data_IF_552129159112
#
_entry.id   IF_552129159112
#
_cell.length_a   1.000
_cell.length_b   1.000
_cell.length_c   1.000
_cell.angle_alpha   90.00
_cell.angle_beta   90.00
_cell.angle_gamma   90.00
#
_symmetry.space_group_name_H-M   'P 1'
#
loop_
_entity.id
_entity.type
_entity.pdbx_description
1 polymer ?
#
# COMPACT_ATOMS: atom_id res chain seq x y z
N UNK A 1 -11.28 18.79 17.45
CA UNK A 1 -12.26 19.91 16.60
C UNK A 1 -10.73 20.79 16.24
N UNK A 2 -10.87 20.65 14.82
CA UNK A 2 -9.40 21.04 14.03
C UNK A 2 -9.77 20.97 12.82
N UNK A 3 -10.41 21.80 11.79
CA UNK A 3 -11.15 21.84 10.26
C UNK A 3 -9.78 22.45 9.93
N UNK A 4 -9.11 21.16 9.25
CA UNK A 4 -8.04 21.65 8.43
C UNK A 4 -7.52 20.66 7.45
N UNK A 5 -8.38 19.99 6.75
CA UNK A 5 -8.18 19.13 5.51
C UNK A 5 -8.05 20.10 4.42
N UNK A 6 -7.61 21.02 4.04
CA UNK A 6 -7.16 21.56 3.33
C UNK A 6 -6.89 20.94 1.51
N UNK A 7 -7.93 20.95 0.75
CA UNK A 7 -7.88 20.42 -0.65
C UNK A 7 -6.45 20.76 -0.79
N UNK A 8 -5.70 19.56 -1.26
CA UNK A 8 -4.39 20.16 -2.43
C UNK A 8 -4.98 21.50 -3.44
N UNK A 9 -5.66 21.48 -3.63
CA UNK A 9 -6.31 22.29 -4.94
C UNK A 9 -6.49 24.12 -3.77
N UNK A 10 -7.03 23.83 -2.86
CA UNK A 10 -6.95 24.78 -2.19
C UNK A 10 -5.54 25.61 -1.84
N UNK A 11 -4.42 24.94 -1.40
CA UNK A 11 -3.36 25.20 -1.43
C UNK A 11 -2.11 25.36 -2.59
N UNK A 12 -2.90 25.74 -3.76
CA UNK A 12 -2.06 26.18 -4.68
C UNK A 12 -1.90 24.66 -6.05
N UNK A 13 -2.33 23.41 -5.45
CA UNK A 13 -1.98 22.58 -6.25
C UNK A 13 -2.95 22.31 -7.49
N UNK A 14 -2.32 21.90 -9.04
CA UNK A 14 -3.32 21.97 -10.31
C UNK A 14 -3.13 20.43 -10.72
N UNK A 15 -4.87 20.50 -10.74
CA UNK A 15 -4.78 18.99 -11.07
C UNK A 15 -4.53 18.93 -12.89
N UNK A 16 -3.56 17.67 -13.04
CA UNK A 16 -3.36 17.61 -14.28
C UNK A 16 -3.92 16.28 -14.81
N UNK A 17 -3.99 15.60 -14.56
CA UNK A 17 -5.46 14.44 -14.58
C UNK A 17 -5.78 13.15 -14.04
N UNK A 18 -5.76 12.31 -14.25
CA UNK A 18 -6.62 11.12 -13.55
C UNK A 18 -5.57 9.62 -14.30
N UNK A 19 -5.17 8.90 -13.58
CA UNK A 19 -4.30 7.77 -14.06
C UNK A 19 -5.06 6.28 -13.86
N UNK A 20 -5.22 5.20 -14.15
CA UNK A 20 -5.11 4.43 -14.38
C UNK A 20 -4.96 3.60 -13.09
N UNK A 21 -6.02 2.46 -12.30
CA UNK A 21 -5.49 1.86 -11.03
C UNK A 21 -5.39 0.27 -11.48
N UNK A 22 -5.29 -0.58 -10.54
CA UNK A 22 -5.96 -1.75 -10.87
C UNK A 22 -7.47 -1.90 -11.13
N UNK A 23 -8.22 -3.36 -11.60
CA UNK A 23 -9.58 -3.18 -11.38
C UNK A 23 -9.73 -3.04 -10.02
N UNK A 24 -10.99 -2.15 -9.43
CA UNK A 24 -11.50 -1.72 -8.26
C UNK A 24 -10.34 -1.91 -6.97
N UNK A 25 -9.24 -1.58 -7.14
CA UNK A 25 -8.29 -1.76 -6.78
C UNK A 25 -7.47 -3.01 -6.05
N UNK A 26 -7.85 -4.10 -6.55
CA UNK A 26 -8.27 -5.20 -6.19
C UNK A 26 -6.52 -6.01 -6.57
N UNK A 27 -5.70 -5.36 -6.37
CA UNK A 27 -4.56 -6.04 -6.68
C UNK A 27 -3.14 -5.12 -6.32
N UNK A 28 -2.11 -5.70 -6.63
CA UNK A 28 -0.77 -5.17 -6.21
C UNK A 28 0.44 -5.13 -7.54
N UNK A 29 -0.38 -5.56 -8.26
CA UNK A 29 0.47 -6.08 -9.90
C UNK A 29 0.61 -4.38 -10.69
N UNK A 30 -0.83 -3.78 -10.66
CA UNK A 30 -0.76 -2.36 -11.80
C UNK A 30 -1.34 -3.00 -13.03
N UNK A 31 -1.83 -4.28 -13.40
CA UNK A 31 -2.46 -4.51 -14.29
C UNK A 31 -3.88 -4.26 -14.54
N UNK A 32 -4.31 -3.81 -15.22
CA UNK A 32 -5.51 -3.41 -15.80
C UNK A 32 -6.10 -4.02 -16.99
N UNK A 33 -7.28 -5.19 -17.31
CA UNK A 33 -7.70 -6.11 -18.29
C UNK A 33 -8.39 -5.03 -19.32
N UNK A 34 -8.60 -4.05 -18.53
CA UNK A 34 -10.01 -3.04 -19.92
C UNK A 34 -8.72 -1.62 -20.20
N UNK A 35 -7.81 -0.99 -18.98
CA UNK A 35 -7.41 0.46 -19.47
C UNK A 35 -5.70 -0.13 -19.49
N UNK A 36 -5.37 -1.54 -19.71
CA UNK A 36 -4.13 -1.39 -19.84
C UNK A 36 -3.08 -1.76 -18.67
N UNK A 37 -1.88 -2.06 -18.63
CA UNK A 37 -0.54 -1.41 -17.40
C UNK A 37 0.37 -0.43 -18.00
N UNK A 38 0.12 0.42 -17.11
CA UNK A 38 1.22 1.22 -17.37
C UNK A 38 2.91 1.01 -17.32
N UNK A 39 3.36 1.54 -18.10
CA UNK A 39 5.11 1.05 -18.18
C UNK A 39 5.55 1.86 -17.06
N UNK A 40 6.51 0.86 -16.03
CA UNK A 40 6.92 1.29 -15.33
C UNK A 40 8.41 2.34 -15.77
N UNK A 41 8.76 3.49 -15.76
CA UNK A 41 9.72 4.25 -16.71
C UNK A 41 11.29 4.04 -15.68
N UNK A 42 11.26 3.05 -14.52
CA UNK A 42 12.67 2.62 -14.49
C UNK A 42 13.35 1.07 -14.52
N UNK A 43 12.28 0.60 -14.91
CA UNK A 43 12.01 -1.06 -15.20
C UNK A 43 11.25 -1.28 -16.43
N UNK A 44 11.34 -0.89 -17.34
CA UNK A 44 9.94 -1.19 -18.43
C UNK A 44 9.92 -2.68 -18.34
N UNK A 45 10.38 -3.39 -18.43
CA UNK A 45 10.37 -5.22 -18.36
C UNK A 45 9.98 -5.43 -17.19
N UNK A 46 9.55 -5.15 -15.61
CA UNK A 46 8.91 -5.38 -14.64
C UNK A 46 7.84 -4.56 -14.61
N UNK A 47 7.06 -4.89 -13.88
CA UNK A 47 5.20 -4.66 -13.45
C UNK A 47 5.30 -3.00 -12.74
N UNK A 48 4.49 -2.24 -12.74
CA UNK A 48 4.61 -0.93 -12.33
C UNK A 48 4.44 -1.13 -10.89
N UNK A 49 3.96 -2.32 -10.12
CA UNK A 49 3.07 -2.26 -8.69
C UNK A 49 1.54 -1.97 -8.77
N UNK A 50 0.96 -1.98 -8.21
CA UNK A 50 -0.50 -1.69 -7.87
C UNK A 50 -1.10 -1.38 -6.63
N UNK A 51 -2.09 -1.17 -6.13
CA UNK A 51 -3.26 -0.62 -6.77
C UNK A 51 -2.88 0.68 -7.71
N UNK A 52 -2.25 1.52 -7.23
CA UNK A 52 -2.05 3.08 -7.89
C UNK A 52 -0.67 2.95 -8.77
N UNK A 53 -0.78 2.32 -10.00
CA UNK A 53 0.16 2.38 -11.02
C UNK A 53 -0.16 2.98 -11.32
N UNK A 54 -0.91 3.61 -12.42
CA UNK A 54 -0.80 5.00 -12.76
C UNK A 54 -0.25 6.34 -12.21
N UNK A 55 -0.27 6.50 -10.81
CA UNK A 55 -0.46 7.34 -10.23
C UNK A 55 1.55 7.19 -10.04
N UNK A 56 1.47 5.85 -9.97
CA UNK A 56 3.51 6.06 -9.48
C UNK A 56 4.25 6.06 -10.52
N UNK A 57 3.83 5.56 -12.02
CA UNK A 57 4.37 6.00 -13.20
C UNK A 57 4.22 7.14 -13.52
N UNK A 58 3.35 7.93 -13.66
CA UNK A 58 3.06 9.62 -14.23
C UNK A 58 4.35 9.81 -13.21
N UNK A 59 4.47 10.03 -11.65
CA UNK A 59 5.38 10.64 -11.22
C UNK A 59 7.23 10.24 -11.45
N UNK A 60 7.11 8.73 -11.48
CA UNK A 60 8.22 8.16 -11.97
C UNK A 60 8.69 8.75 -13.31
N UNK A 61 7.62 9.20 -14.78
CA UNK A 61 7.69 9.34 -15.60
C UNK A 61 8.20 11.17 -15.41
N UNK A 62 7.58 11.93 -14.45
CA UNK A 62 8.09 13.13 -14.38
C UNK A 62 6.76 13.78 -15.18
N UNK A 63 5.19 13.39 -15.28
CA UNK A 63 4.44 14.05 -15.71
C UNK A 63 3.80 14.79 -14.60
N UNK A 64 4.24 14.35 -13.42
CA UNK A 64 3.20 15.07 -12.25
C UNK A 64 4.63 14.98 -11.12
N UNK A 65 4.28 16.15 -10.15
CA UNK A 65 5.59 16.82 -9.29
C UNK A 65 4.76 15.61 -7.93
N UNK A 66 3.49 15.04 -7.62
CA UNK A 66 2.87 14.10 -6.89
C UNK A 66 1.85 13.67 -7.12
N UNK A 67 1.27 12.58 -6.94
CA UNK A 67 -0.16 11.91 -7.51
C UNK A 67 -0.74 11.31 -6.07
N UNK A 68 -2.22 11.44 -5.76
CA UNK A 68 -2.63 10.83 -4.73
C UNK A 68 -2.87 9.16 -5.28
N UNK A 69 -3.18 8.13 -4.37
CA UNK A 69 -3.78 7.10 -4.64
C UNK A 69 -4.59 6.52 -3.27
N UNK A 70 -4.73 5.78 -3.14
CA UNK A 70 -5.42 5.00 -2.10
C UNK A 70 -4.67 3.35 -1.69
N UNK A 71 -4.44 3.07 -0.38
CA UNK A 71 -3.55 2.45 0.40
C UNK A 71 -4.22 1.52 1.25
N UNK A 72 -4.91 0.27 0.88
CA UNK A 72 -5.66 -0.41 2.05
C UNK A 72 -4.68 -1.91 2.20
N UNK A 73 -3.82 -2.24 1.40
CA UNK A 73 -2.71 -3.58 1.57
C UNK A 73 -1.61 -3.11 1.16
N UNK A 74 -1.10 -1.82 0.55
CA UNK A 74 0.24 -1.45 -0.02
C UNK A 74 0.46 -0.60 -1.25
N UNK A 75 -1.18 -0.52 -1.78
CA UNK A 75 -1.97 0.22 -3.38
C UNK A 75 -0.55 1.97 -3.47
N UNK A 76 0.15 2.08 -2.66
CA UNK A 76 0.67 3.26 -2.44
C UNK A 76 2.62 3.47 -2.14
N UNK A 77 2.29 2.22 -1.52
CA UNK A 77 4.27 1.91 -0.79
C UNK A 77 4.46 1.41 -2.60
N UNK A 78 3.82 0.04 -2.24
CA UNK A 78 4.38 -1.13 -3.52
C UNK A 78 4.74 -0.73 -4.66
N UNK A 79 3.35 0.36 -5.42
CA UNK A 79 4.02 0.94 -6.98
C UNK A 79 5.14 2.11 -6.49
N UNK A 80 4.72 2.40 -5.02
CA UNK A 80 6.06 4.03 -5.46
C UNK A 80 7.58 3.12 -5.34
N UNK A 81 7.35 2.04 -4.46
CA UNK A 81 8.62 1.31 -4.46
C UNK A 81 9.31 0.56 -6.12
N UNK A 82 7.83 0.01 -6.60
CA UNK A 82 8.61 -0.86 -7.83
C UNK A 82 8.94 0.24 -8.87
N UNK A 83 8.44 1.71 -9.23
CA UNK A 83 8.53 2.99 -9.70
C UNK A 83 9.86 4.22 -9.06
N UNK A 84 10.48 3.58 -8.17
CA UNK A 84 11.13 4.26 -7.78
C UNK A 84 11.21 6.09 -7.21
N UNK A 85 9.86 6.09 -7.15
CA UNK A 85 9.58 7.24 -6.11
C UNK A 85 9.27 7.22 -4.48
N UNK A 86 8.82 7.91 -4.01
CA UNK A 86 8.46 8.17 -2.74
C UNK A 86 6.97 8.35 -2.57
N UNK A 87 6.40 6.76 -1.65
CA UNK A 87 5.34 6.91 -1.45
C UNK A 87 5.23 7.01 0.46
N UNK A 88 3.77 7.61 0.75
CA UNK A 88 3.22 7.78 1.94
C UNK A 88 1.71 7.07 2.17
N UNK A 89 1.53 6.59 2.80
CA UNK A 89 0.95 5.94 3.73
C UNK A 89 0.41 6.30 5.17
N UNK A 90 -0.39 7.21 5.62
CA UNK A 90 -1.03 8.07 6.56
C UNK A 90 -1.38 6.72 7.44
N UNK A 91 -1.34 7.31 8.78
CA UNK A 91 -2.26 5.87 10.38
C UNK A 91 -3.61 6.29 9.42
N UNK A 92 -4.53 4.72 9.41
CA UNK A 92 -5.82 4.61 9.40
C UNK A 92 -6.73 5.68 10.05
N UNK A 93 -7.23 6.15 9.75
CA UNK A 93 -8.26 7.41 10.12
C UNK A 93 -8.05 9.07 10.23
N UNK A 94 -6.54 9.12 9.63
CA UNK A 94 -5.92 10.16 10.10
C UNK A 94 -6.43 11.35 8.69
N UNK A 95 -6.69 10.88 7.65
CA UNK A 95 -7.47 11.74 6.37
C UNK A 95 -8.50 11.18 6.03
N UNK A 96 -10.19 12.25 5.76
CA UNK A 96 -10.99 11.47 5.83
C UNK A 96 -11.02 10.95 4.28
N UNK A 97 -12.38 9.72 4.20
CA UNK A 97 -12.22 8.85 2.71
C UNK A 97 -13.59 9.40 1.86
N UNK A 98 -13.88 10.59 2.22
CA UNK A 98 -15.25 11.27 1.64
C UNK A 98 -14.89 11.21 -0.07
N UNK A 99 -15.68 10.33 -0.88
CA UNK A 99 -15.30 10.81 -2.18
C UNK A 99 -14.57 8.90 -2.33
N UNK A 100 -13.92 8.80 -1.83
CA UNK A 100 -13.21 7.35 -1.92
C UNK A 100 -14.58 6.43 -1.73
N UNK A 101 -14.05 5.56 -3.10
CA UNK A 101 -15.24 4.59 -3.04
C UNK A 101 -14.56 3.32 -1.97
N UNK A 102 -15.67 2.80 -0.81
CA UNK A 102 -14.95 2.05 -0.11
C UNK A 102 -14.68 0.45 -0.68
N UNK A 103 -13.43 -0.17 -0.31
CA UNK A 103 -12.70 -0.83 -0.85
C UNK A 103 -12.92 -2.10 0.41
N UNK A 104 -11.83 -1.83 1.54
CA UNK A 104 -11.83 -2.63 3.04
C UNK A 104 -12.00 -1.37 4.33
N UNK A 105 -12.95 -0.83 4.88
CA UNK A 105 -13.15 0.52 5.08
C UNK A 105 -12.34 0.21 6.28
N UNK A 106 -11.97 -0.53 7.21
CA UNK A 106 -10.55 -0.49 7.82
C UNK A 106 -9.68 -0.63 7.81
N UNK A 107 -9.09 -0.85 6.89
CA UNK A 107 -7.74 -0.54 6.04
C UNK A 107 -7.79 0.50 5.44
N UNK A 108 -8.20 0.80 4.60
CA UNK A 108 -8.61 1.79 3.61
C UNK A 108 -8.02 3.27 4.04
N UNK A 109 -7.01 3.81 3.10
CA UNK A 109 -6.45 5.00 3.33
C UNK A 109 -6.01 6.08 2.13
N UNK A 110 -6.46 6.83 1.99
CA UNK A 110 -5.82 7.81 1.43
C UNK A 110 -4.18 7.74 1.36
N UNK A 111 -3.49 7.62 0.26
CA UNK A 111 -1.94 8.17 0.34
C UNK A 111 -1.35 9.59 -0.54
N UNK A 112 -0.01 9.33 -0.97
CA UNK A 112 0.20 10.04 -1.94
C UNK A 112 1.74 9.67 -2.28
N UNK A 113 1.97 9.91 -4.22
CA UNK A 113 3.19 9.45 -4.27
C UNK A 113 4.29 10.78 -4.86
N UNK A 114 5.58 10.86 -4.38
CA UNK A 114 6.02 12.34 -4.72
C UNK A 114 7.43 11.55 -5.54
N UNK A 115 7.97 12.32 -6.33
CA UNK A 115 9.34 12.67 -6.99
C UNK A 115 10.61 12.40 -5.76
N UNK A 116 10.64 12.96 -4.99
CA UNK A 116 11.71 13.49 -3.94
C UNK A 116 10.88 13.75 -2.46
N UNK A 117 11.37 13.48 -1.84
CA UNK A 117 10.94 13.82 -0.08
C UNK A 117 10.84 15.26 -0.12
N UNK A 118 11.30 15.81 -0.94
CA UNK A 118 10.58 17.85 -0.18
C UNK A 118 9.12 17.75 -0.78
N UNK A 119 9.25 17.30 -2.19
CA UNK A 119 7.76 17.20 -2.39
C UNK A 119 6.95 16.62 -1.93
N UNK A 120 7.19 15.25 -1.18
CA UNK A 120 6.41 14.14 0.01
C UNK A 120 6.02 14.70 0.93
N UNK A 121 7.08 15.70 1.05
CA UNK A 121 7.21 16.53 2.88
C UNK A 121 6.09 17.43 2.61
N UNK A 122 6.00 18.16 1.37
CA UNK A 122 4.68 19.29 1.12
C UNK A 122 3.77 19.04 1.12
N UNK A 123 3.75 18.12 0.79
CA UNK A 123 1.85 17.24 0.17
C UNK A 123 1.67 17.27 1.58
N UNK A 124 2.42 16.42 2.39
CA UNK A 124 2.46 15.96 3.99
C UNK A 124 1.82 17.17 4.44
N UNK A 125 2.78 18.00 4.84
CA UNK A 125 2.20 19.17 5.57
C UNK A 125 0.78 19.97 5.04
N UNK A 126 0.63 19.98 4.19
CA UNK A 126 -1.14 20.27 3.29
C UNK A 126 -2.13 19.42 4.08
N UNK A 127 -1.82 17.76 3.59
CA UNK A 127 -2.59 17.04 4.08
C UNK A 127 -3.09 16.71 5.61
N UNK A 128 -1.87 16.70 6.29
CA UNK A 128 -1.47 16.60 7.75
C UNK A 128 -2.30 17.69 8.76
N UNK A 129 -2.09 18.90 8.19
CA UNK A 129 -2.24 19.77 8.88
C UNK A 129 -1.33 20.69 9.68
N UNK A 130 -0.45 20.56 8.76
CA UNK A 130 1.10 21.33 9.61
C UNK A 130 1.99 20.38 10.58
N UNK A 131 1.46 19.43 10.92
CA UNK A 131 1.92 18.34 12.22
C UNK A 131 3.63 18.15 11.74
N UNK A 132 4.47 18.52 12.52
CA UNK A 132 6.25 18.20 12.49
C UNK A 132 6.24 16.95 13.03
N UNK A 133 7.08 16.35 12.69
CA UNK A 133 7.72 14.83 13.04
C UNK A 133 9.06 15.40 13.04
N UNK A 134 9.60 14.54 14.34
CA UNK A 134 10.97 14.55 14.68
C UNK A 134 11.58 13.06 14.00
N UNK A 135 12.83 13.37 13.39
CA UNK A 135 13.29 12.19 13.29
C UNK A 135 13.40 10.99 14.15
N UNK A 136 13.13 9.75 14.00
CA UNK A 136 13.05 8.40 14.75
C UNK A 136 14.53 8.09 15.55
N UNK A 137 14.32 7.94 16.41
CA UNK A 137 15.93 7.96 17.46
C UNK A 137 15.86 7.28 17.77
N UNK A 138 15.11 5.84 17.68
CA UNK A 138 15.47 4.34 17.46
C UNK A 138 14.97 3.64 16.09
N UNK A 139 16.14 2.76 15.79
CA UNK A 139 15.42 1.87 14.30
C UNK A 139 15.07 0.51 14.73
N UNK A 140 14.69 0.08 14.65
CA UNK A 140 14.59 -1.59 14.45
C UNK A 140 14.66 -2.00 13.09
N UNK A 141 15.32 -2.88 12.90
CA UNK A 141 15.33 -4.14 11.39
C UNK A 141 14.74 -5.14 11.74
N UNK A 142 13.52 -5.28 11.00
CA UNK A 142 12.84 -6.66 10.95
C UNK A 142 13.43 -8.29 10.01
N UNK A 143 14.16 -8.79 10.41
CA UNK A 143 15.23 -9.58 10.00
C UNK A 143 14.42 -10.86 9.62
N UNK A 144 13.27 -10.80 9.40
CA UNK A 144 12.41 -11.68 9.05
C UNK A 144 11.55 -11.17 7.58
N UNK A 145 11.57 -10.91 7.89
CA UNK A 145 11.01 -9.45 6.88
C UNK A 145 11.65 -9.69 6.04
N UNK A 146 13.22 -9.35 5.63
CA UNK A 146 14.20 -9.38 4.72
C UNK A 146 14.52 -10.84 4.33
N UNK A 147 14.28 -11.82 5.03
CA UNK A 147 14.57 -13.03 4.83
C UNK A 147 12.93 -13.60 4.07
N UNK A 148 12.12 -13.01 3.73
CA UNK A 148 11.24 -13.42 2.60
C UNK A 148 11.27 -12.59 1.38
N UNK A 149 12.39 -11.84 1.35
CA UNK A 149 12.75 -10.97 0.24
C UNK A 149 13.83 -12.33 -0.98
N UNK A 150 13.46 -11.99 -2.42
CA UNK A 150 13.75 -13.13 -3.27
C UNK A 150 15.45 -12.80 -2.94
N UNK A 151 16.67 -13.51 -3.19
CA UNK A 151 18.04 -13.43 -2.99
C UNK A 151 18.41 -12.22 -3.95
N UNK A 152 18.45 -11.99 -5.06
CA UNK A 152 18.54 -10.73 -5.77
C UNK A 152 18.24 -9.28 -4.73
N UNK A 153 17.15 -9.57 -4.35
CA UNK A 153 16.66 -8.10 -3.64
C UNK A 153 16.90 -8.14 -2.29
N UNK A 154 17.48 -9.28 -1.44
CA UNK A 154 17.68 -8.91 -0.02
C UNK A 154 19.12 -8.20 0.43
N UNK A 155 20.47 -8.33 -0.65
CA UNK A 155 21.53 -7.84 -0.12
C UNK A 155 21.41 -6.19 -0.51
N UNK A 156 20.76 -5.46 -1.44
CA UNK A 156 20.65 -4.14 -1.63
C UNK A 156 20.05 -3.55 -0.84
N UNK A 157 18.53 -4.35 -0.29
CA UNK A 157 17.83 -3.79 0.74
C UNK A 157 18.80 -3.56 2.13
N UNK A 158 18.86 -4.97 2.22
CA UNK A 158 19.62 -4.65 3.56
C UNK A 158 20.72 -3.41 3.57
N UNK A 159 21.50 -3.45 2.73
CA UNK A 159 22.57 -2.46 2.47
C UNK A 159 21.82 -0.88 2.68
N UNK A 160 20.62 -0.80 1.84
CA UNK A 160 19.92 0.31 1.86
C UNK A 160 19.35 0.91 3.10
N UNK A 161 19.07 -0.07 3.97
CA UNK A 161 18.08 0.09 5.80
C UNK A 161 19.32 0.26 6.22
N UNK A 162 20.63 -0.16 6.60
CA UNK A 162 21.44 -0.14 6.97
C UNK A 162 22.16 1.28 6.73
N UNK A 163 22.22 2.16 5.65
CA UNK A 163 22.61 3.54 5.22
C UNK A 163 21.91 4.39 6.27
N UNK A 164 20.68 3.86 6.53
CA UNK A 164 19.92 4.95 7.11
C UNK A 164 19.91 5.16 8.89
N UNK A 165 21.01 4.44 8.90
CA UNK A 165 21.57 4.39 10.53
C UNK A 165 21.77 2.96 11.55
N UNK A 166 22.57 3.03 12.45
CA UNK A 166 22.09 1.43 13.15
C UNK A 166 21.10 1.14 13.63
N UNK A 167 20.51 0.26 13.50
CA UNK A 167 18.77 -0.30 13.43
C UNK A 167 19.33 -2.14 14.47
N UNK A 168 18.34 -2.22 15.60
CA UNK A 168 18.48 -3.24 16.23
C UNK A 168 17.27 -4.19 15.20
N UNK A 169 18.02 -5.30 15.10
CA UNK A 169 17.59 -6.81 14.43
C UNK A 169 16.21 -7.37 15.51
N UNK A 170 14.88 -7.13 15.08
CA UNK A 170 13.87 -7.74 15.13
C UNK A 170 13.42 -8.70 14.75
N UNK A 171 12.80 -10.11 15.21
CA UNK A 171 11.49 -10.83 14.64
C UNK A 171 10.15 -10.04 14.77
N UNK A 172 9.82 -9.68 13.05
CA UNK A 172 8.84 -8.63 12.98
C UNK A 172 7.35 -10.36 13.60
N UNK A 173 7.47 -11.35 12.24
CA UNK A 173 6.37 -11.79 12.26
C UNK A 173 6.93 -13.22 12.97
N UNK A 174 8.02 -13.63 13.49
CA UNK A 174 8.36 -14.67 14.92
C UNK A 174 7.56 -15.69 14.04
N UNK A 175 7.77 -16.35 13.39
CA UNK A 175 7.61 -17.32 12.38
C UNK A 175 6.00 -17.31 11.91
N UNK A 176 5.16 -16.35 12.41
CA UNK A 176 3.62 -16.40 12.07
C UNK A 176 3.36 -16.20 10.94
N UNK A 177 4.42 -15.30 9.59
CA UNK A 177 3.92 -14.67 8.93
C UNK A 177 3.05 -15.45 7.60
N UNK A 178 2.86 -16.70 7.56
CA UNK A 178 1.93 -16.94 6.83
C UNK A 178 0.72 -17.00 7.12
N UNK A 179 0.24 -16.86 8.51
CA UNK A 179 -1.19 -16.86 9.76
C UNK A 179 -1.66 -15.41 9.43
N UNK A 180 -0.25 -14.81 9.12
CA UNK A 180 -0.56 -13.16 9.41
C UNK A 180 -0.91 -12.74 7.98
N UNK A 181 -0.87 -13.67 6.84
CA UNK A 181 -1.00 -13.12 5.79
C UNK A 181 -2.35 -13.41 5.44
N UNK A 182 -3.03 -15.32 5.93
CA UNK A 182 -4.05 -15.66 5.90
C UNK A 182 -4.95 -14.81 6.83
N UNK A 183 -4.99 -13.76 7.74
CA UNK A 183 -5.62 -13.28 8.65
C UNK A 183 -5.90 -12.09 7.80
N UNK A 184 -5.06 -11.19 7.63
CA UNK A 184 -5.12 -10.60 7.02
C UNK A 184 -6.20 -10.65 4.90
N UNK A 185 -6.36 -11.67 4.59
CA UNK A 185 -6.56 -12.05 3.32
C UNK A 185 -7.95 -12.38 4.11
N UNK A 186 -8.76 -12.81 4.66
CA UNK A 186 -9.89 -13.23 5.55
C UNK A 186 -10.53 -12.17 5.85
N UNK A 187 -9.80 -11.47 6.69
CA UNK A 187 -10.78 -10.04 7.15
C UNK A 187 -10.49 -8.87 6.22
N UNK A 188 -9.69 -8.55 5.05
CA UNK A 188 -10.05 -8.11 4.16
C UNK A 188 -11.17 -8.14 3.30
N UNK A 189 -10.71 -9.76 2.78
CA UNK A 189 -11.82 -9.86 2.06
C UNK A 189 -13.12 -9.72 2.48
N UNK A 190 -13.36 -10.35 3.35
CA UNK A 190 -14.67 -10.25 3.88
C UNK A 190 -15.26 -8.98 4.14
N UNK A 191 -14.89 -7.41 4.27
CA UNK A 191 -15.21 -6.19 4.60
C UNK A 191 -14.94 -5.53 2.60
N UNK A 192 -14.53 -6.27 1.98
CA UNK A 192 -14.35 -6.07 0.50
C UNK A 192 -15.97 -6.67 -0.43
N UNK A 193 -15.91 -7.80 0.11
CA UNK A 193 -17.66 -8.41 -0.31
C UNK A 193 -18.57 -7.60 0.41
N UNK A 194 -18.40 -7.35 1.36
CA UNK A 194 -19.47 -6.42 2.19
C UNK A 194 -19.77 -5.23 1.68
N UNK A 195 -18.75 -4.72 0.97
CA UNK A 195 -18.41 -3.32 0.17
C UNK A 195 -19.55 -3.47 -1.00
N UNK A 196 -18.36 -4.54 -1.63
CA UNK A 196 -18.97 -4.27 -3.19
C UNK A 196 -19.72 -5.50 -3.71
N UNK A 197 -19.81 -6.70 -2.73
CA UNK A 197 -20.60 -7.73 -3.43
C UNK A 197 -21.79 -7.10 -3.54
N UNK A 198 -22.87 -6.89 -3.27
CA UNK A 198 -24.13 -5.66 -3.31
C UNK A 198 -24.25 -5.54 -4.68
N UNK A 199 -23.37 -4.54 -5.01
CA UNK A 199 -23.56 -4.03 -6.42
C UNK A 199 -22.84 -4.98 -7.87
N UNK A 200 -21.43 -5.89 -7.35
CA UNK A 200 -20.80 -6.71 -7.99
C UNK A 200 -22.53 -7.65 -8.77
N UNK A 201 -22.86 -8.21 -7.82
CA UNK A 201 -24.08 -9.05 -7.82
C UNK A 201 -24.76 -8.60 -8.97
N UNK A 202 -25.39 -7.15 -8.39
CA UNK A 202 -26.17 -6.59 -9.32
C UNK A 202 -26.01 -6.31 -10.73
N UNK A 203 -24.57 -5.51 -11.05
CA UNK A 203 -24.41 -5.21 -12.36
C UNK A 203 -23.57 -5.79 -13.28
N UNK A 204 -22.54 -7.42 -12.14
CA UNK A 204 -22.47 -8.56 -13.16
C UNK A 204 -21.22 -8.04 -13.87
N UNK A 205 -20.38 -6.98 -13.58
CA UNK A 205 -19.13 -6.49 -14.48
C UNK A 205 -18.38 -7.36 -14.67
N UNK A 206 -17.44 -7.31 -15.97
CA UNK A 206 -16.52 -8.20 -16.10
C UNK A 206 -15.24 -7.67 -15.80
N UNK A 207 -14.47 -8.12 -15.13
CA UNK A 207 -13.38 -8.54 -14.73
C UNK A 207 -12.35 -9.49 -15.55
N UNK A 208 -11.26 -8.71 -14.96
CA UNK A 208 -10.15 -9.60 -15.82
C UNK A 208 -9.84 -11.18 -14.71
N UNK A 209 -9.75 -12.02 -15.22
CA UNK A 209 -9.74 -13.42 -14.60
C UNK A 209 -8.99 -13.46 -12.70
N UNK A 210 -8.08 -12.95 -12.67
CA UNK A 210 -7.03 -12.67 -11.70
C UNK A 210 -8.04 -12.15 -10.45
N UNK A 211 -8.77 -10.84 -11.05
CA UNK A 211 -9.68 -10.31 -10.09
C UNK A 211 -10.83 -11.16 -9.93
N UNK A 212 -11.81 -11.10 -11.17
CA UNK A 212 -12.92 -12.28 -10.72
C UNK A 212 -12.68 -13.17 -9.81
N UNK A 213 -11.62 -13.52 -9.84
CA UNK A 213 -11.48 -14.67 -9.00
C UNK A 213 -11.13 -14.67 -7.71
N UNK A 214 -10.09 -13.26 -7.40
CA UNK A 214 -10.14 -13.07 -5.79
C UNK A 214 -11.48 -12.61 -5.11
N UNK A 215 -12.59 -11.76 -6.24
CA UNK A 215 -13.53 -11.73 -5.92
C UNK A 215 -14.85 -13.00 -5.79
N UNK A 216 -14.40 -13.91 -6.47
CA UNK A 216 -15.09 -15.21 -5.97
C UNK A 216 -14.73 -15.89 -4.67
N UNK A 217 -13.70 -15.68 -4.21
CA UNK A 217 -12.57 -15.76 -2.99
C UNK A 217 -13.47 -15.28 -1.39
N UNK A 218 -13.50 -13.53 -2.00
CA UNK A 218 -13.97 -12.95 -0.66
C UNK A 218 -15.42 -13.51 -0.46
N UNK A 219 -16.16 -14.11 -1.74
CA UNK A 219 -17.67 -14.20 -1.44
C UNK A 219 -17.82 -15.54 -1.18
N UNK A 220 -16.76 -15.96 -0.73
CA UNK A 220 -16.92 -17.24 0.09
C UNK A 220 -16.57 -17.20 1.72
N UNK A 221 -15.60 -15.86 1.97
CA UNK A 221 -15.61 -15.70 3.23
C UNK A 221 -16.93 -15.78 4.31
N UNK A 222 -17.07 -17.12 5.05
CA UNK A 222 -17.94 -16.80 6.45
C UNK A 222 -18.06 -15.80 7.69
N UNK A 223 -18.60 -15.47 8.47
CA UNK A 223 -18.57 -15.38 9.58
C UNK A 223 -18.14 -15.88 10.74
N UNK A 224 -18.13 -17.09 10.40
CA UNK A 224 -17.28 -18.19 11.34
C UNK A 224 -15.46 -18.23 11.28
N UNK A 225 -15.43 -17.92 9.81
CA UNK A 225 -13.84 -17.81 9.67
C UNK A 225 -13.25 -16.57 9.81
N UNK A 226 -14.27 -15.08 9.57
CA UNK A 226 -13.86 -13.89 10.23
C UNK A 226 -13.48 -13.78 12.10
N UNK A 227 -14.31 -14.93 12.55
CA UNK A 227 -14.72 -14.50 13.74
C UNK A 227 -13.16 -15.34 14.26
N UNK A 228 -12.84 -16.27 13.32
CA UNK A 228 -11.36 -16.96 13.80
C UNK A 228 -10.41 -16.43 14.24
N UNK A 229 -10.45 -15.57 12.72
CA UNK A 229 -9.14 -14.45 12.78
C UNK A 229 -9.26 -12.66 13.17
N UNK A 230 -9.98 -12.48 14.00
CA UNK A 230 -10.46 -11.36 14.36
C UNK A 230 -9.51 -11.15 15.95
N UNK A 231 -9.02 -12.16 16.37
CA UNK A 231 -8.15 -12.45 17.80
C UNK A 231 -6.88 -11.90 17.69
N UNK A 232 -6.80 -12.44 15.64
CA UNK A 232 -5.30 -12.87 15.82
C UNK A 232 -4.98 -11.05 15.08
N UNK A 233 -5.59 -10.36 14.64
CA UNK A 233 -6.04 -8.60 14.21
C UNK A 233 -5.07 -8.07 15.47
N UNK A 234 -6.10 -8.17 16.23
CA UNK A 234 -5.40 -7.80 18.07
C UNK A 234 -4.19 -7.85 18.60
N UNK A 235 -3.80 -8.88 18.14
CA UNK A 235 -2.73 -9.65 18.42
C UNK A 235 -1.49 -9.19 18.07
N UNK A 236 -1.62 -8.72 16.28
CA UNK A 236 -0.83 -7.97 15.66
C UNK A 236 -0.77 -6.97 16.00
N UNK A 237 -1.83 -5.84 16.32
CA UNK A 237 -1.78 -4.46 16.33
C UNK A 237 -0.86 -4.69 18.35
N UNK A 238 -1.04 -5.16 18.69
CA UNK A 238 -0.63 -5.45 20.39
C UNK A 238 0.67 -5.48 20.13
N UNK A 239 1.45 -6.04 19.46
CA UNK A 239 2.76 -6.46 19.23
C UNK A 239 3.38 -5.41 18.58
N UNK A 240 2.81 -4.62 17.32
CA UNK A 240 3.29 -3.96 16.44
C UNK A 240 3.42 -2.67 17.59
N UNK A 241 2.46 -2.33 18.32
CA UNK A 241 2.09 -1.03 19.45
C UNK A 241 3.71 -1.70 20.15
N UNK A 242 3.86 -2.70 20.74
CA UNK A 242 4.94 -2.75 21.28
C UNK A 242 6.20 -2.75 21.31
N UNK A 243 6.13 -2.88 19.83
CA UNK A 243 7.84 -2.86 19.02
C UNK A 243 8.09 -1.27 18.50
N UNK A 244 6.97 -0.69 18.20
CA UNK A 244 7.37 0.89 17.47
C UNK A 244 6.18 1.83 18.86
N UNK A 245 6.95 1.96 19.80
CA UNK A 245 6.89 2.84 20.76
C UNK A 245 7.23 4.45 20.14
N UNK A 246 6.90 5.59 21.34
CA UNK A 246 7.06 6.93 20.49
C UNK A 246 8.53 6.63 19.74
N UNK A 247 9.14 7.64 18.91
CA UNK A 247 10.52 8.25 18.55
C UNK A 247 11.00 6.80 17.77
N UNK A 248 10.40 5.04 17.17
CA UNK A 248 10.74 4.47 16.65
C UNK A 248 10.43 4.32 15.78
N UNK A 249 11.26 3.58 14.42
CA UNK A 249 11.00 3.06 12.71
C UNK A 249 10.99 1.82 13.10
N UNK A 250 10.60 1.46 11.89
CA UNK A 250 10.90 0.18 12.12
C UNK A 250 11.21 -0.17 10.32
N UNK A 251 12.27 -0.66 10.17
CA UNK A 251 12.54 -0.87 8.62
C UNK A 251 12.50 -2.26 7.90
N UNK A 252 11.66 -2.24 7.25
CA UNK A 252 11.09 -3.81 6.22
C UNK A 252 11.24 -3.60 4.74
N UNK A 253 11.62 -4.47 4.16
CA UNK A 253 10.97 -4.65 2.60
C UNK A 253 9.67 -4.19 2.42
N UNK A 254 8.99 -3.72 1.31
CA UNK A 254 7.91 -2.88 0.82
C UNK A 254 7.14 -4.37 0.30
N UNK A 255 7.65 -5.25 -0.42
CA UNK A 255 7.48 -6.11 -1.04
C UNK A 255 8.36 -7.49 -1.02
N UNK A 256 8.47 -8.45 -1.45
CA UNK A 256 9.39 -9.44 -1.83
C UNK A 256 10.19 -9.90 -2.72
N UNK A 257 9.46 -9.64 -3.53
CA UNK A 257 10.09 -9.55 -5.23
C UNK A 257 9.17 -8.00 -5.29
N UNK A 258 10.21 -8.00 -6.81
CA UNK A 258 9.37 -7.31 -8.40
C UNK A 258 9.33 -7.34 -9.25
N UNK A 259 8.09 -8.42 -9.89
CA UNK A 259 8.46 -9.68 -10.90
C UNK A 259 8.08 -8.37 -12.20
N UNK A 260 8.99 -9.10 -13.48
CA UNK A 260 8.48 -9.14 -14.54
C UNK A 260 6.65 -9.51 -15.20
N UNK A 261 6.79 -8.73 -15.87
CA UNK A 261 5.39 -8.94 -16.75
C UNK A 261 5.37 -10.83 -17.14
N UNK A 262 6.58 -11.55 -17.55
CA UNK A 262 6.55 -13.18 -17.64
C UNK A 262 5.96 -13.52 -16.57
N UNK A 263 6.55 -13.21 -15.56
CA UNK A 263 6.84 -13.84 -14.74
C UNK A 263 5.01 -14.05 -13.93
N UNK A 264 4.15 -13.02 -14.42
CA UNK A 264 3.33 -12.89 -14.09
C UNK A 264 2.21 -13.85 -15.01
N UNK A 265 2.20 -13.56 -16.00
CA UNK A 265 1.81 -14.27 -17.41
C UNK A 265 1.84 -15.93 -17.03
N UNK A 266 2.68 -16.09 -16.36
CA UNK A 266 2.48 -17.74 -16.30
C UNK A 266 2.12 -18.51 -15.72
#
# INVERSE_FOLDING_TARGET
TGETNENPKASGARLVGKTVTDELAFSLEGTNAHDGTPINPRCPDRLPGGSSSGSAAAVAAGLADFALGTDTGGSVRVPASFCGVFGFRPSHGVLPLDGVVPFAPSYDTVGWLARDGKVLARVGKVLLGGAEASPPQRRLLARDAFDLCDRPCTAPLLAAARALGEGHEVALFAGEEALWLEAYRVLQGAEIWSALGPWITAAKPRFGDAIAERFAEAARITPDLVARFAPLRQRVAARLGALLEPGTALLLPTAPSHPTHEEVAA
#
